data_IF_218771349999
#
_entry.id   IF_218771349999
#
_cell.length_a   1.000
_cell.length_b   1.000
_cell.length_c   1.000
_cell.angle_alpha   90.00
_cell.angle_beta   90.00
_cell.angle_gamma   90.00
#
_symmetry.space_group_name_H-M   'P 1'
#
loop_
_entity.id
_entity.type
_entity.pdbx_description
1 polymer ?
#
# COMPACT_ATOMS: atom_id res chain seq x y z
N UNK A 1 20.94 27.85 13.50
CA UNK A 1 19.70 28.26 12.56
C UNK A 1 19.22 26.94 12.30
N UNK A 2 18.47 25.85 13.03
CA UNK A 2 18.33 24.75 12.00
C UNK A 2 16.74 24.27 12.83
N UNK A 3 16.09 24.03 11.92
CA UNK A 3 14.61 22.93 11.94
C UNK A 3 14.81 21.93 10.69
N UNK A 4 14.92 21.19 11.22
CA UNK A 4 15.13 19.47 10.20
C UNK A 4 13.44 19.92 9.26
N UNK A 5 13.91 19.86 7.47
CA UNK A 5 12.61 19.44 6.97
C UNK A 5 12.29 17.95 7.14
N UNK A 6 11.42 17.55 8.08
CA UNK A 6 11.31 16.32 8.03
C UNK A 6 9.67 16.29 7.51
N UNK A 7 9.63 16.99 6.34
CA UNK A 7 8.43 16.12 5.56
C UNK A 7 8.49 15.24 4.96
N UNK A 8 7.74 14.15 5.73
CA UNK A 8 7.87 12.74 4.72
C UNK A 8 6.34 12.83 3.89
N UNK A 9 6.60 13.87 2.76
CA UNK A 9 5.69 13.76 1.38
C UNK A 9 5.01 12.68 0.84
N UNK A 10 4.76 11.54 1.27
CA UNK A 10 5.04 10.21 1.31
C UNK A 10 3.21 9.71 0.19
N UNK A 11 2.83 10.78 -0.91
CA UNK A 11 1.61 10.62 -1.65
C UNK A 11 1.80 9.17 -2.23
N UNK A 12 0.44 8.28 -1.72
CA UNK A 12 0.42 6.86 -2.65
C UNK A 12 -0.67 7.04 -3.17
N UNK A 13 -0.91 6.49 -4.60
CA UNK A 13 -2.16 5.80 -4.81
C UNK A 13 -2.60 4.73 -4.90
N UNK A 14 -3.73 3.87 -4.54
CA UNK A 14 -4.30 2.92 -4.10
C UNK A 14 -5.01 2.15 -5.16
N UNK A 15 -5.04 1.33 -6.17
CA UNK A 15 -6.28 0.68 -6.90
C UNK A 15 -6.59 -0.90 -6.08
N UNK A 16 -7.70 -0.27 -5.51
CA UNK A 16 -8.08 -1.65 -4.79
C UNK A 16 -9.16 -2.56 -5.80
N UNK A 17 -8.73 -2.95 -6.54
CA UNK A 17 -9.49 -4.30 -7.48
C UNK A 17 -9.97 -5.70 -7.37
N UNK A 18 -10.63 -5.87 -7.31
CA UNK A 18 -11.18 -7.38 -6.90
C UNK A 18 -10.49 -8.60 -6.93
N UNK A 19 -9.75 -8.63 -7.96
CA UNK A 19 -8.30 -9.53 -8.33
C UNK A 19 -7.02 -8.91 -7.90
N UNK A 20 -6.43 -8.07 -7.75
CA UNK A 20 -5.59 -7.23 -7.74
C UNK A 20 -5.23 -6.08 -7.21
N UNK A 21 -4.48 -5.59 -6.08
CA UNK A 21 -4.02 -4.69 -5.23
C UNK A 21 -3.05 -3.31 -5.75
N UNK A 22 -2.82 -2.57 -6.06
CA UNK A 22 -1.77 -2.19 -6.61
C UNK A 22 -1.58 -0.88 -5.96
N UNK A 23 -0.87 -0.35 -5.78
CA UNK A 23 0.19 0.53 -4.98
C UNK A 23 0.90 1.67 -5.79
N UNK A 24 0.49 2.79 -6.17
CA UNK A 24 1.65 3.63 -7.08
C UNK A 24 2.20 4.68 -5.91
N UNK A 25 3.78 4.76 -5.65
CA UNK A 25 4.19 5.61 -5.20
C UNK A 25 4.70 6.91 -6.31
N UNK A 26 3.93 8.51 -5.59
CA UNK A 26 3.89 9.69 -6.70
C UNK A 26 6.20 9.75 -6.06
N UNK A 27 6.28 9.23 -5.13
CA UNK A 27 8.25 9.71 -5.07
C UNK A 27 8.73 8.92 -5.77
N UNK A 28 8.60 7.60 -6.13
CA UNK A 28 9.52 7.12 -6.90
C UNK A 28 8.94 7.13 -8.45
N UNK A 29 7.60 7.24 -8.59
CA UNK A 29 6.99 7.30 -10.06
C UNK A 29 6.86 6.28 -10.50
N UNK A 30 6.34 5.19 -9.61
CA UNK A 30 6.15 3.81 -10.33
C UNK A 30 5.33 2.67 -9.48
N UNK A 31 4.27 2.05 -9.96
CA UNK A 31 3.65 1.06 -9.17
C UNK A 31 5.25 0.16 -7.83
N UNK A 32 4.72 0.21 -6.95
CA UNK A 32 5.29 -0.54 -6.00
C UNK A 32 5.00 -1.74 -5.41
N UNK A 33 4.05 -2.24 -5.20
CA UNK A 33 3.05 -3.17 -5.12
C UNK A 33 1.88 -3.39 -6.34
N UNK A 34 2.40 -4.85 -6.46
CA UNK A 34 0.99 -5.52 -7.65
C UNK A 34 0.82 -7.19 -7.44
N UNK A 35 -0.22 -7.41 -5.80
CA UNK A 35 -0.48 -8.24 -5.52
C UNK A 35 -1.57 -9.14 -5.79
N UNK A 36 -1.88 -10.35 -5.47
CA UNK A 36 -3.56 -10.22 -5.78
C UNK A 36 -4.40 -10.02 -4.54
N UNK A 37 -5.47 -9.42 -4.38
CA UNK A 37 -6.51 -8.59 -3.85
C UNK A 37 -7.33 -10.16 -3.06
N UNK A 38 -6.07 -10.63 -1.79
CA UNK A 38 -6.23 -11.51 -1.05
C UNK A 38 -6.45 -11.91 0.39
N UNK A 39 -6.63 -12.28 1.25
CA UNK A 39 -6.27 -12.64 2.54
C UNK A 39 -6.67 -13.74 2.75
N UNK A 40 -5.54 -14.95 3.88
CA UNK A 40 -5.55 -15.95 4.30
C UNK A 40 -6.47 -16.10 5.59
N UNK A 41 -7.65 -16.83 5.54
CA UNK A 41 -8.62 -17.03 6.70
C UNK A 41 -8.88 -18.34 7.41
N UNK A 42 -8.79 -18.34 8.81
CA UNK A 42 -8.77 -19.96 9.47
C UNK A 42 -10.21 -20.02 9.29
N UNK A 43 -10.40 -21.20 9.10
CA UNK A 43 -12.40 -21.38 8.88
C UNK A 43 -12.76 -20.91 10.07
N UNK A 44 -12.69 -21.90 11.06
CA UNK A 44 -12.99 -22.43 12.23
C UNK A 44 -12.95 -21.44 13.20
N UNK A 45 -12.02 -20.29 13.66
CA UNK A 45 -11.92 -19.66 14.40
C UNK A 45 -12.18 -18.48 13.70
N UNK A 46 -12.01 -18.54 12.36
CA UNK A 46 -12.34 -16.49 11.72
C UNK A 46 -11.26 -15.79 11.62
N UNK A 47 -9.99 -16.33 12.58
CA UNK A 47 -8.88 -15.77 12.34
C UNK A 47 -8.65 -15.20 11.17
N UNK A 48 -7.71 -14.05 10.74
CA UNK A 48 -7.20 -13.70 9.76
C UNK A 48 -5.75 -13.31 9.94
#
# INVERSE_FOLDING_TARGET
MGFFNFRANRSIGIDLGTANTLVYSKKHKKIVLNEPSVVAVEKETKKY
#
